data_IF_097181641908
#
_entry.id   IF_097181641908
#
_cell.length_a   1.000
_cell.length_b   1.000
_cell.length_c   1.000
_cell.angle_alpha   90.00
_cell.angle_beta   90.00
_cell.angle_gamma   90.00
#
_symmetry.space_group_name_H-M   'P 1'
#
loop_
_entity.id
_entity.type
_entity.pdbx_description
1 polymer ?
#
# COMPACT_ATOMS: atom_id res chain seq x y z
N UNK A 1 -0.85 16.79 -2.60
CA UNK A 1 -0.73 15.28 -2.02
C UNK A 1 0.49 14.77 -2.71
N UNK A 2 -0.03 14.01 -4.02
CA UNK A 2 1.14 13.34 -4.51
C UNK A 2 2.17 13.67 -4.91
N UNK A 3 2.17 15.07 -5.68
CA UNK A 3 3.36 15.75 -6.05
C UNK A 3 4.13 15.91 -4.78
N UNK A 4 3.81 16.20 -3.65
CA UNK A 4 4.69 15.97 -2.22
C UNK A 4 5.19 15.01 -2.16
N UNK A 5 3.86 13.46 -1.90
CA UNK A 5 4.61 12.22 -1.83
C UNK A 5 5.96 11.94 -2.32
N UNK A 6 5.51 12.24 -4.11
CA UNK A 6 6.84 11.86 -5.08
C UNK A 6 8.08 12.83 -4.51
N UNK A 7 7.77 14.03 -3.97
CA UNK A 7 8.67 14.92 -3.58
C UNK A 7 9.64 14.20 -2.81
N UNK A 8 8.88 13.83 -1.81
CA UNK A 8 8.91 13.31 -0.48
C UNK A 8 9.84 11.92 -0.29
N UNK A 9 9.15 11.42 -1.19
CA UNK A 9 9.98 9.29 -1.36
C UNK A 9 11.07 9.93 -1.89
N UNK A 10 11.42 10.73 -3.24
CA UNK A 10 12.74 10.72 -3.92
C UNK A 10 13.86 11.96 -2.64
N UNK A 11 13.56 13.04 -2.38
CA UNK A 11 14.48 13.89 -1.72
C UNK A 11 14.88 12.62 -0.29
N UNK A 12 13.86 12.67 0.29
CA UNK A 12 13.88 11.53 1.62
C UNK A 12 14.53 9.95 1.52
N UNK A 13 14.79 9.72 0.43
CA UNK A 13 14.97 8.13 0.10
C UNK A 13 14.62 6.77 0.49
N UNK A 14 13.04 7.16 0.83
CA UNK A 14 11.86 6.27 0.95
C UNK A 14 11.75 5.37 -0.29
N UNK A 15 11.96 3.90 0.13
CA UNK A 15 11.73 3.11 -0.80
C UNK A 15 10.31 2.59 -0.94
N UNK A 16 9.51 2.51 0.27
CA UNK A 16 8.42 1.64 0.84
C UNK A 16 7.59 3.28 1.35
N UNK A 17 6.26 3.51 1.18
CA UNK A 17 5.91 4.23 1.92
C UNK A 17 4.37 3.73 2.57
N UNK A 18 4.09 3.70 3.19
CA UNK A 18 2.39 3.21 3.79
C UNK A 18 1.84 4.35 3.94
N UNK A 19 0.61 4.23 3.08
CA UNK A 19 -0.26 5.40 3.37
C UNK A 19 -1.63 4.94 4.01
N UNK A 20 -2.52 5.60 4.64
CA UNK A 20 -3.61 5.06 5.43
C UNK A 20 -4.97 6.23 5.07
N UNK A 21 -6.05 6.28 5.08
CA UNK A 21 -7.35 6.60 4.77
C UNK A 21 -7.16 7.91 3.75
N UNK A 22 -6.81 6.34 2.45
CA UNK A 22 -7.02 6.89 1.23
C UNK A 22 -8.08 6.63 0.45
N UNK A 23 -8.52 7.31 -0.11
CA UNK A 23 -9.68 7.18 -1.08
C UNK A 23 -9.08 7.17 -2.31
N UNK A 24 -8.61 5.82 -3.05
CA UNK A 24 -8.48 5.78 -4.34
C UNK A 24 -8.87 4.41 -5.40
N UNK A 25 -9.58 5.37 -5.71
CA UNK A 25 -10.81 5.14 -7.13
C UNK A 25 -9.60 4.62 -8.45
N UNK A 26 -10.33 3.95 -9.15
CA UNK A 26 -9.49 3.36 -10.39
C UNK A 26 -8.96 4.57 -11.17
N UNK A 27 -10.17 5.71 -11.32
CA UNK A 27 -10.18 6.48 -12.35
C UNK A 27 -8.86 7.47 -11.69
N UNK A 28 -8.83 7.62 -10.32
CA UNK A 28 -8.09 8.27 -9.42
C UNK A 28 -6.91 7.69 -9.65
N UNK A 29 -6.88 6.89 -9.46
CA UNK A 29 -5.59 5.82 -9.75
C UNK A 29 -4.90 5.76 -10.75
N UNK A 30 -5.40 5.47 -11.76
CA UNK A 30 -4.67 6.33 -13.06
C UNK A 30 -4.47 7.49 -13.42
N UNK A 31 -4.86 8.31 -13.15
CA UNK A 31 -4.57 9.81 -12.92
C UNK A 31 -3.27 9.87 -12.52
N UNK A 32 -3.60 9.23 -11.39
CA UNK A 32 -1.82 9.28 -10.53
C UNK A 32 -0.57 8.69 -11.26
N UNK A 33 -1.13 7.50 -11.59
CA UNK A 33 -0.11 6.73 -12.71
C UNK A 33 0.60 7.34 -13.71
N UNK A 34 -0.43 8.05 -14.35
CA UNK A 34 -0.22 9.10 -15.46
C UNK A 34 1.15 10.03 -15.39
N UNK A 35 0.76 10.54 -14.13
CA UNK A 35 1.80 11.70 -13.63
C UNK A 35 3.03 11.15 -13.10
N UNK A 36 3.41 10.02 -12.16
CA UNK A 36 4.00 9.23 -11.51
C UNK A 36 3.87 8.07 -11.56
N UNK A 37 3.57 7.10 -12.12
CA UNK A 37 3.72 5.68 -12.50
C UNK A 37 5.00 5.55 -13.17
N UNK A 38 5.85 6.78 -13.78
CA UNK A 38 7.35 6.51 -14.27
C UNK A 38 8.51 6.16 -12.89
N UNK A 39 7.85 6.83 -11.96
CA UNK A 39 9.04 6.49 -10.73
C UNK A 39 8.16 5.88 -9.54
N UNK A 40 6.80 5.93 -9.33
CA UNK A 40 6.18 5.13 -8.22
C UNK A 40 5.25 3.71 -8.70
N UNK A 41 4.81 3.06 -7.93
CA UNK A 41 4.12 1.81 -7.96
C UNK A 41 3.33 1.88 -6.92
N UNK A 42 2.12 2.19 -7.13
CA UNK A 42 0.78 1.72 -5.88
C UNK A 42 0.07 1.03 -5.60
N UNK A 43 0.06 -0.25 -4.63
CA UNK A 43 -0.59 -0.90 -4.05
C UNK A 43 -1.71 -0.40 -3.20
N UNK A 44 -3.16 -0.83 -3.78
CA UNK A 44 -4.08 -0.23 -2.64
C UNK A 44 -4.84 -1.28 -2.16
N UNK A 45 -5.67 -1.08 -0.74
CA UNK A 45 -6.47 -2.08 -0.40
C UNK A 45 -7.90 -2.28 -1.00
N UNK A 46 -8.17 -1.20 -1.49
CA UNK A 46 -9.50 -0.88 -2.50
C UNK A 46 -9.24 -1.78 -3.52
N UNK A 47 -10.40 -2.30 -3.63
CA UNK A 47 -11.06 -3.49 -4.75
C UNK A 47 -12.44 -2.76 -5.49
N UNK A 48 -12.84 -3.43 -6.72
CA UNK A 48 -13.68 -2.43 -7.40
C UNK A 48 -14.85 -2.76 -6.97
N UNK A 49 -14.59 -3.49 -5.88
CA UNK A 49 -16.17 -4.12 -5.19
C UNK A 49 -16.22 -3.28 -3.70
N UNK A 50 -15.30 -2.62 -3.04
CA UNK A 50 -15.16 -1.78 -1.73
C UNK A 50 -15.97 -0.74 -1.62
N UNK A 51 -17.13 -0.40 -1.24
CA UNK A 51 -17.51 1.06 -1.16
C UNK A 51 -17.32 1.59 0.18
N UNK A 52 -16.47 1.47 0.36
CA UNK A 52 -15.17 2.13 1.62
C UNK A 52 -14.59 3.54 1.42
N UNK A 53 -15.08 4.18 2.04
CA UNK A 53 -14.01 6.05 2.74
C UNK A 53 -12.95 5.89 2.72
N UNK A 54 -12.27 4.60 3.51
CA UNK A 54 -11.14 4.44 3.83
C UNK A 54 -9.95 3.18 3.18
N UNK A 55 -8.66 3.48 2.99
CA UNK A 55 -8.18 2.24 2.32
C UNK A 55 -6.72 2.35 3.23
N UNK A 56 -6.09 1.08 3.09
CA UNK A 56 -4.59 1.28 3.17
C UNK A 56 -4.06 1.36 1.98
N UNK A 57 -2.50 1.68 1.43
CA UNK A 57 -2.05 1.82 0.07
C UNK A 57 -0.62 1.85 0.68
N UNK A 58 0.17 1.01 -0.08
CA UNK A 58 1.48 1.11 -0.39
C UNK A 58 2.25 1.58 -1.48
N UNK A 59 3.18 2.56 -1.21
CA UNK A 59 3.64 3.28 -2.65
C UNK A 59 5.19 2.91 -2.28
N UNK A 60 5.52 2.48 -3.78
CA UNK A 60 6.75 1.80 -3.82
C UNK A 60 7.95 3.16 -4.97
N UNK A 61 8.69 3.45 -4.42
CA UNK A 61 10.01 3.96 -5.80
C UNK A 61 10.95 3.09 -6.15
N UNK A 62 10.15 3.08 -7.79
CA UNK A 62 10.91 2.56 -8.59
C UNK A 62 12.19 2.59 -8.90
N UNK A 63 13.20 3.53 -8.34
CA UNK A 63 14.03 4.25 -8.48
C UNK A 63 15.01 3.71 -7.14
N UNK A 64 14.29 3.00 -6.35
CA UNK A 64 14.98 2.51 -5.12
C UNK A 64 14.89 0.56 -4.69
N UNK A 65 13.57 0.82 -5.46
CA UNK A 65 13.14 -0.73 -5.16
C UNK A 65 12.69 -1.94 -6.56
N UNK A 66 13.00 -2.83 -6.68
CA UNK A 66 12.53 -3.41 -7.25
C UNK A 66 11.02 -3.75 -7.85
N UNK A 67 10.15 -3.22 -8.94
CA UNK A 67 8.76 -3.56 -8.73
C UNK A 67 8.48 -4.86 -9.39
N UNK A 68 9.27 -4.96 -10.43
CA UNK A 68 8.83 -6.77 -11.07
C UNK A 68 8.89 -7.36 -10.07
N UNK A 69 7.75 -8.27 -10.01
CA UNK A 69 7.51 -9.44 -9.55
C UNK A 69 7.22 -9.03 -7.95
N UNK A 70 6.53 -8.16 -7.59
CA UNK A 70 5.94 -7.60 -6.49
C UNK A 70 4.50 -8.81 -6.46
N UNK A 71 4.10 -9.38 -5.15
CA UNK A 71 3.22 -9.59 -5.00
C UNK A 71 2.16 -8.70 -3.63
N UNK A 72 0.73 -9.12 -4.33
CA UNK A 72 0.05 -8.21 -3.13
C UNK A 72 -0.93 -9.08 -2.88
N UNK A 73 -1.36 -8.89 -1.42
CA UNK A 73 -2.70 -9.91 -0.67
C UNK A 73 -3.08 -9.37 -0.04
N UNK A 74 -4.27 -8.75 -0.17
CA UNK A 74 -5.46 -8.37 0.68
C UNK A 74 -6.05 -9.59 1.53
N UNK A 75 -5.19 -8.82 2.96
CA UNK A 75 -5.72 -10.19 3.95
C UNK A 75 -6.92 -9.81 4.53
N UNK A 76 -7.33 -8.12 4.88
CA UNK A 76 -8.46 -7.48 4.99
C UNK A 76 -8.39 -6.60 4.25
N UNK A 77 -10.15 -6.54 3.56
CA UNK A 77 -10.03 -5.38 2.46
C UNK A 77 -10.75 -4.27 2.71
N UNK A 78 -9.95 -3.12 2.49
CA UNK A 78 -9.67 -1.84 3.34
C UNK A 78 -8.31 -1.34 4.12
N UNK A 79 -8.10 -2.43 5.06
CA UNK A 79 -7.65 -2.23 6.37
C UNK A 79 -6.46 -3.00 6.43
N UNK A 80 -6.10 -4.29 5.63
CA UNK A 80 -4.48 -4.85 5.49
C UNK A 80 -4.32 -5.36 4.27
N UNK A 81 -3.15 -4.91 4.10
CA UNK A 81 -2.41 -4.98 2.41
C UNK A 81 -1.13 -5.62 2.84
N UNK A 82 -0.50 -6.59 2.30
CA UNK A 82 0.19 -7.04 2.29
C UNK A 82 0.89 -7.14 1.04
N UNK A 83 2.20 -6.76 0.99
CA UNK A 83 3.68 -6.99 -0.68
C UNK A 83 4.74 -7.19 0.16
N UNK A 84 4.94 -8.38 -0.77
CA UNK A 84 6.16 -9.09 -0.83
C UNK A 84 7.30 -8.52 -1.84
N UNK A 85 7.83 -7.90 -1.71
CA UNK A 85 8.71 -7.33 -2.93
C UNK A 85 10.36 -7.86 -2.51
N UNK A 86 10.73 -8.57 -4.23
CA UNK A 86 12.26 -8.77 -4.74
C UNK A 86 12.91 -8.13 -3.78
N UNK A 87 14.20 -8.05 -3.19
CA UNK A 87 15.06 -7.39 -2.74
C UNK A 87 16.55 -8.12 -3.23
N UNK A 88 17.58 -8.83 -2.62
CA UNK A 88 18.83 -9.17 -2.66
C UNK A 88 18.87 -10.36 -3.21
N UNK A 89 19.26 -10.84 -4.34
CA UNK A 89 19.38 -12.34 -4.83
C UNK A 89 17.69 -13.14 -4.84
N UNK A 90 17.44 -14.42 -4.16
CA UNK A 90 16.34 -14.49 -4.24
C UNK A 90 15.52 -14.29 -2.71
N UNK A 91 16.00 -13.36 -2.09
CA UNK A 91 14.91 -12.73 -0.89
C UNK A 91 14.22 -12.34 -1.14
N UNK A 92 13.04 -12.15 -0.82
CA UNK A 92 11.65 -11.17 -0.68
C UNK A 92 11.69 -10.28 0.94
N UNK A 93 11.24 -8.86 0.75
CA UNK A 93 10.58 -8.10 1.65
C UNK A 93 9.56 -8.27 2.10
N UNK A 94 9.16 -9.07 2.98
CA UNK A 94 7.38 -8.42 3.61
C UNK A 94 7.11 -7.80 3.88
N UNK A 95 6.02 -6.60 3.98
CA UNK A 95 5.75 -6.04 4.26
C UNK A 95 4.54 -5.81 4.68
N UNK A 96 3.68 -5.77 5.86
CA UNK A 96 2.26 -5.30 6.12
C UNK A 96 1.91 -3.80 6.59
N UNK A 97 0.82 -3.04 5.16
CA UNK A 97 0.26 -1.99 5.99
C UNK A 97 -0.94 -2.63 6.25
N UNK A 98 -1.49 -1.87 7.85
CA UNK A 98 -2.33 -1.92 8.44
C UNK A 98 -2.86 -0.86 9.02
N UNK A 99 -4.16 -0.55 8.75
CA UNK A 99 -5.05 0.49 9.02
C UNK A 99 -5.93 0.32 10.45
N UNK A 100 -5.35 0.10 11.18
CA UNK A 100 -6.08 0.04 13.05
C UNK A 100 -6.86 1.11 13.04
N UNK A 101 -8.13 0.46 13.29
CA UNK A 101 -9.86 0.64 13.70
C UNK A 101 -9.11 2.05 15.41
N UNK A 102 -10.11 3.04 15.99
CA UNK A 102 -10.11 3.64 17.10
C UNK A 102 -10.40 2.91 18.12
N UNK A 103 -12.01 1.85 17.32
CA UNK A 103 -12.78 1.11 18.56
C UNK A 103 -11.93 -0.11 19.11
N UNK A 104 -11.62 0.07 20.26
CA UNK A 104 -10.92 -1.05 20.78
C UNK A 104 -10.93 -2.80 20.88
N UNK A 105 -12.48 -3.01 20.45
CA UNK A 105 -13.18 -4.21 19.91
C UNK A 105 -12.79 -4.07 18.72
N UNK A 106 -13.34 -3.46 17.88
CA UNK A 106 -12.68 -3.61 16.65
C UNK A 106 -11.54 -4.35 16.13
N UNK A 107 -10.76 -3.31 16.74
CA UNK A 107 -9.08 -3.47 16.78
C UNK A 107 -8.83 -4.90 17.09
N UNK A 108 -8.88 -5.15 17.96
CA UNK A 108 -8.36 -6.66 18.48
C UNK A 108 -9.19 -7.65 17.71
N UNK A 109 -10.61 -7.45 17.66
CA UNK A 109 -10.75 -8.35 16.37
C UNK A 109 -9.99 -8.71 15.43
N UNK A 110 -9.41 -7.56 14.76
CA UNK A 110 -8.93 -7.45 13.45
C UNK A 110 -7.53 -7.87 13.34
N UNK A 111 -6.84 -7.68 14.76
CA UNK A 111 -5.36 -8.80 14.86
C UNK A 111 -5.96 -10.14 15.09
N UNK A 112 -6.99 -10.31 15.46
CA UNK A 112 -7.38 -12.01 16.22
C UNK A 112 -7.53 -12.36 14.34
N UNK A 113 -8.27 -12.20 14.10
CA UNK A 113 -8.51 -12.27 12.03
C UNK A 113 -6.78 -12.56 11.72
N UNK A 114 -6.23 -11.65 11.72
CA UNK A 114 -4.85 -12.03 11.22
C UNK A 114 -3.97 -12.68 11.66
N UNK A 115 -3.73 -13.04 12.68
CA UNK A 115 -3.00 -14.32 13.73
C UNK A 115 -3.30 -16.08 12.97
N UNK A 116 -4.89 -16.07 12.20
CA UNK A 116 -4.88 -16.89 12.00
C UNK A 116 -5.27 -17.21 10.54
N UNK A 117 -4.74 -16.42 10.22
CA UNK A 117 -4.66 -16.93 8.53
C UNK A 117 -3.31 -17.17 8.60
#
# INVERSE_FOLDING_TARGET
KWSEINLMMREKLISLLTLQDMYLSDEYTREVLALYGKRLSIHSSDTEHSTGRSSVAIVLNKDLVKTEGVVTTYLIPGRALLVQIPWHGETMCTWLAIYALNNEEENRKMWEDLTTL
#
